data_IF_312342705089
#
_entry.id   IF_312342705089
#
_cell.length_a   1.000
_cell.length_b   1.000
_cell.length_c   1.000
_cell.angle_alpha   90.00
_cell.angle_beta   90.00
_cell.angle_gamma   90.00
#
_symmetry.space_group_name_H-M   'P 1'
#
loop_
_entity.id
_entity.type
_entity.pdbx_description
1 polymer ?
#
# COMPACT_ATOMS: atom_id res chain seq x y z
N UNK A 1 -19.15 22.34 -26.52
CA UNK A 1 -18.20 22.17 -25.45
C UNK A 1 -17.99 20.95 -24.99
N UNK A 2 -17.24 19.76 -24.57
CA UNK A 2 -17.39 18.68 -24.25
C UNK A 2 -18.03 18.54 -23.35
N UNK A 3 -18.89 16.98 -22.86
CA UNK A 3 -19.28 16.41 -21.75
C UNK A 3 -17.94 15.65 -21.04
N UNK A 4 -17.32 16.06 -20.46
CA UNK A 4 -16.45 15.03 -19.79
C UNK A 4 -17.21 14.07 -19.20
N UNK A 5 -17.21 12.77 -19.33
CA UNK A 5 -17.50 11.65 -18.35
C UNK A 5 -16.44 11.55 -17.50
N UNK A 6 -17.18 12.07 -16.42
CA UNK A 6 -16.91 11.85 -14.78
C UNK A 6 -17.22 10.34 -14.29
N UNK A 7 -16.32 9.24 -14.81
CA UNK A 7 -16.35 8.25 -14.41
C UNK A 7 -16.19 7.62 -13.00
N UNK A 8 -17.02 7.63 -12.40
CA UNK A 8 -17.39 7.29 -10.69
C UNK A 8 -16.75 6.07 -10.65
N UNK A 9 -15.88 6.11 -9.93
CA UNK A 9 -14.85 5.21 -9.75
C UNK A 9 -15.65 4.32 -8.10
N UNK A 10 -16.45 4.81 -7.95
CA UNK A 10 -17.02 3.82 -6.46
C UNK A 10 -17.94 2.12 -6.70
N UNK A 11 -18.35 2.23 -8.17
CA UNK A 11 -18.65 0.85 -8.64
C UNK A 11 -18.23 -0.25 -8.56
N UNK A 12 -16.50 -0.16 -8.80
CA UNK A 12 -16.22 -1.53 -9.57
C UNK A 12 -14.94 -2.12 -8.44
N UNK A 13 -15.28 -2.21 -7.38
CA UNK A 13 -14.54 -2.83 -6.34
C UNK A 13 -15.33 -3.34 -5.63
N UNK A 14 -16.03 -4.07 -5.64
CA UNK A 14 -17.75 -4.34 -5.04
C UNK A 14 -17.04 -4.87 -3.63
N UNK A 15 -16.24 -5.69 -3.27
CA UNK A 15 -15.58 -6.57 -2.47
C UNK A 15 -14.23 -6.17 -2.18
N UNK A 16 -13.57 -4.96 -1.97
CA UNK A 16 -12.17 -4.70 -1.69
C UNK A 16 -11.16 -6.25 -0.63
N UNK A 17 -12.12 -6.30 -0.23
CA UNK A 17 -10.93 -7.38 1.03
C UNK A 17 -11.29 -8.86 0.37
N UNK A 18 -12.56 -9.14 -0.37
CA UNK A 18 -12.69 -10.66 -0.56
C UNK A 18 -11.89 -10.69 -2.27
N UNK A 19 -11.27 -10.15 -3.10
CA UNK A 19 -10.80 -10.20 -4.20
C UNK A 19 -9.29 -10.43 -3.69
N UNK A 20 -8.15 -10.39 -5.00
CA UNK A 20 -6.72 -10.54 -5.04
C UNK A 20 -6.67 -9.06 -5.80
N UNK A 21 -5.70 -8.83 -5.41
CA UNK A 21 -4.69 -7.64 -5.90
C UNK A 21 -3.30 -7.77 -6.03
N UNK A 22 -2.94 -7.16 -7.08
CA UNK A 22 -1.81 -7.24 -7.51
C UNK A 22 -1.03 -5.74 -7.54
N UNK A 23 0.53 -5.53 -6.91
CA UNK A 23 0.82 -3.97 -6.63
C UNK A 23 1.26 -3.49 -8.60
N UNK A 24 1.25 -2.61 -8.94
CA UNK A 24 1.25 -1.61 -10.24
C UNK A 24 2.97 -2.02 -10.33
N UNK A 25 3.16 -2.59 -11.50
CA UNK A 25 4.46 -2.68 -12.16
C UNK A 25 5.45 -1.13 -11.41
N UNK A 26 4.85 -0.18 -11.67
CA UNK A 26 5.54 1.45 -11.06
C UNK A 26 5.52 1.61 -9.98
N UNK A 27 4.77 0.84 -9.16
CA UNK A 27 4.39 0.22 -7.68
C UNK A 27 5.13 0.47 -6.57
N UNK A 28 6.71 0.50 -6.76
CA UNK A 28 7.83 0.05 -6.00
C UNK A 28 7.80 0.61 -4.41
N UNK A 29 7.48 -0.80 -3.54
CA UNK A 29 7.80 -0.93 -2.14
C UNK A 29 9.48 -1.08 -1.79
N UNK A 30 10.11 -0.17 -1.17
CA UNK A 30 11.51 -0.09 -0.86
C UNK A 30 11.43 -0.51 0.82
N UNK A 31 12.41 -0.76 1.16
CA UNK A 31 13.08 -1.00 2.25
C UNK A 31 14.56 -0.35 2.80
N UNK A 32 14.62 0.58 3.78
CA UNK A 32 16.05 1.24 3.81
C UNK A 32 16.45 0.97 5.56
N UNK A 33 17.68 0.42 5.88
CA UNK A 33 18.41 0.69 6.82
C UNK A 33 18.36 1.91 7.28
N UNK A 34 18.65 2.91 6.73
CA UNK A 34 19.06 4.36 7.35
C UNK A 34 17.53 5.09 6.84
N UNK A 35 17.94 6.31 7.89
CA UNK A 35 16.88 7.38 7.88
C UNK A 35 17.03 8.37 5.79
N UNK A 36 16.75 7.22 5.04
CA UNK A 36 17.15 8.01 3.82
C UNK A 36 16.32 9.23 3.04
N UNK A 37 15.04 9.05 3.51
CA UNK A 37 14.38 10.15 3.79
C UNK A 37 14.36 11.24 4.48
N UNK A 38 15.22 11.62 5.18
CA UNK A 38 15.58 12.85 5.86
C UNK A 38 16.98 13.31 5.69
N UNK A 39 17.70 12.50 4.10
CA UNK A 39 18.98 13.29 3.99
C UNK A 39 18.88 14.52 3.00
N UNK A 40 19.74 15.40 4.26
CA UNK A 40 19.82 16.98 3.34
C UNK A 40 21.22 17.36 3.17
N UNK A 41 21.37 18.47 3.35
CA UNK A 41 23.22 19.13 3.51
C UNK A 41 23.69 19.62 4.96
N UNK A 42 22.13 19.09 5.43
CA UNK A 42 22.60 19.38 7.13
C UNK A 42 22.68 18.35 7.87
N UNK A 43 22.21 17.26 6.94
CA UNK A 43 21.85 15.54 7.82
C UNK A 43 21.96 14.56 6.50
N UNK A 44 23.01 13.82 7.05
CA UNK A 44 23.66 12.45 7.11
C UNK A 44 23.37 11.65 7.85
N UNK A 45 22.29 10.82 7.40
CA UNK A 45 22.27 9.07 8.49
C UNK A 45 23.75 8.65 8.43
N UNK A 46 24.83 8.59 9.31
CA UNK A 46 25.66 7.53 9.67
C UNK A 46 25.44 6.17 10.33
N UNK A 47 24.16 5.92 11.02
CA UNK A 47 24.04 4.85 11.96
C UNK A 47 22.99 4.80 11.48
N UNK A 48 22.36 2.82 11.26
CA UNK A 48 20.84 2.39 10.70
C UNK A 48 20.34 2.45 11.92
N UNK A 49 18.86 2.74 11.62
CA UNK A 49 17.76 2.64 12.29
C UNK A 49 17.89 1.32 13.24
N UNK A 50 17.12 1.59 13.99
CA UNK A 50 16.56 0.14 14.90
C UNK A 50 15.76 -0.91 14.26
N UNK A 51 14.74 -0.18 13.57
CA UNK A 51 13.76 -0.65 12.52
C UNK A 51 13.90 0.57 11.30
N UNK A 52 13.67 -0.60 9.93
CA UNK A 52 13.93 -0.58 8.92
C UNK A 52 12.45 0.60 8.69
N UNK A 53 13.13 1.96 7.71
CA UNK A 53 12.21 2.64 6.78
C UNK A 53 11.48 2.21 5.65
N UNK A 54 10.06 1.75 5.22
CA UNK A 54 9.68 1.25 3.91
C UNK A 54 9.33 2.49 3.68
N UNK A 55 9.27 2.83 2.34
CA UNK A 55 8.77 4.32 1.26
C UNK A 55 8.29 3.01 0.27
N UNK A 56 6.99 3.64 -0.16
CA UNK A 56 6.33 2.91 -1.49
C UNK A 56 6.11 4.21 -2.42
N UNK A 57 6.91 3.70 -3.12
CA UNK A 57 7.50 5.12 -4.52
C UNK A 57 6.63 4.16 -6.02
N UNK A 58 5.90 5.16 -6.04
CA UNK A 58 4.73 5.20 -7.34
C UNK A 58 4.83 6.09 -8.19
N UNK A 59 4.46 6.11 -9.77
CA UNK A 59 4.36 7.01 -10.35
C UNK A 59 2.57 6.88 -10.41
N UNK A 60 2.34 7.99 -10.71
CA UNK A 60 0.62 8.62 -10.50
C UNK A 60 0.32 8.16 -12.00
N UNK A 61 -0.85 8.59 -12.46
CA UNK A 61 -1.36 8.71 -14.04
C UNK A 61 -1.29 10.21 -14.56
N UNK A 62 -0.98 11.09 -13.92
CA UNK A 62 0.02 12.27 -14.29
C UNK A 62 1.41 12.21 -14.93
N UNK A 63 2.21 10.95 -14.90
CA UNK A 63 3.60 10.86 -14.99
C UNK A 63 4.21 11.58 -13.81
N UNK A 64 3.74 11.92 -12.56
CA UNK A 64 4.56 12.16 -11.81
C UNK A 64 5.09 11.00 -10.30
N UNK A 65 6.58 11.56 -10.09
CA UNK A 65 6.84 10.31 -8.82
C UNK A 65 7.04 10.71 -7.34
N UNK A 66 5.93 10.06 -6.90
CA UNK A 66 5.80 10.12 -5.51
C UNK A 66 5.99 9.59 -4.40
N UNK A 67 6.07 9.53 -3.18
CA UNK A 67 6.50 8.64 -2.20
C UNK A 67 5.39 8.72 -0.80
N UNK A 68 5.33 7.35 -0.41
CA UNK A 68 4.66 7.49 0.97
C UNK A 68 5.54 6.14 2.08
N UNK A 69 5.74 7.10 3.36
CA UNK A 69 6.04 6.58 4.06
C UNK A 69 5.54 5.56 4.37
N UNK A 70 5.54 4.11 4.92
CA UNK A 70 5.00 3.24 5.27
C UNK A 70 5.51 2.56 6.66
N UNK A 71 4.55 2.04 7.47
CA UNK A 71 4.84 1.60 8.54
C UNK A 71 4.75 0.48 8.20
N UNK A 72 5.30 -0.86 9.49
CA UNK A 72 5.55 -2.02 8.97
C UNK A 72 3.88 -2.77 8.77
N UNK A 73 2.88 -2.38 9.37
CA UNK A 73 1.72 -3.16 8.64
C UNK A 73 1.23 -2.98 7.77
N UNK A 74 1.53 -1.52 7.02
CA UNK A 74 1.16 -1.04 5.40
C UNK A 74 2.13 -1.88 4.63
N UNK A 75 3.53 -1.65 5.03
CA UNK A 75 4.57 -2.67 4.23
C UNK A 75 4.23 -3.98 3.87
N UNK A 76 3.76 -4.77 5.21
CA UNK A 76 3.37 -5.96 5.54
C UNK A 76 1.92 -6.23 4.29
N UNK A 77 1.13 -5.77 4.70
CA UNK A 77 0.36 -5.81 3.69
C UNK A 77 -0.05 -5.67 2.49
N UNK A 78 0.84 -4.85 1.98
CA UNK A 78 1.71 -4.74 0.60
C UNK A 78 2.27 -6.10 -0.06
N UNK A 79 2.90 -6.68 0.78
CA UNK A 79 4.03 -7.94 0.90
C UNK A 79 2.99 -9.37 0.95
N UNK A 80 1.71 -9.71 1.36
CA UNK A 80 1.07 -10.45 1.78
C UNK A 80 -0.15 -10.49 0.15
N UNK A 81 -0.59 -8.74 -0.23
CA UNK A 81 -1.19 -8.84 -1.56
C UNK A 81 -0.35 -9.54 -2.62
N UNK A 82 0.76 -8.95 -2.88
CA UNK A 82 1.80 -9.72 -3.45
C UNK A 82 2.23 -10.85 -3.65
N UNK A 83 1.83 -11.76 -2.64
CA UNK A 83 2.02 -13.18 -2.81
C UNK A 83 0.45 -13.76 -3.07
N UNK A 84 -0.20 -13.31 -3.45
CA UNK A 84 -1.37 -13.57 -3.62
C UNK A 84 -2.84 -13.69 -2.74
N UNK A 85 -2.45 -13.53 -1.64
CA UNK A 85 -3.85 -12.99 -0.44
C UNK A 85 -4.72 -12.19 -0.79
N UNK A 86 -5.96 -12.34 -0.38
CA UNK A 86 -7.03 -10.92 -0.53
C UNK A 86 -6.49 -10.26 0.75
N UNK A 87 -7.31 -9.14 0.47
CA UNK A 87 -7.27 -8.05 1.65
C UNK A 87 -7.69 -8.75 2.93
N UNK A 88 -8.87 -9.63 2.88
CA UNK A 88 -9.40 -10.73 4.48
C UNK A 88 -8.07 -11.33 5.07
N UNK A 89 -7.91 -11.82 3.90
CA UNK A 89 -6.63 -12.92 4.36
C UNK A 89 -5.35 -11.87 5.06
N UNK A 90 -4.78 -11.20 4.02
CA UNK A 90 -4.09 -10.11 4.92
C UNK A 90 -3.90 -9.95 6.21
N UNK A 91 -5.42 -8.97 5.98
CA UNK A 91 -5.99 -8.21 7.25
C UNK A 91 -5.63 -8.99 8.76
N UNK A 92 -6.22 -10.36 8.41
CA UNK A 92 -6.29 -12.03 9.21
C UNK A 92 -5.13 -12.23 9.61
N UNK A 93 -3.64 -12.39 9.13
CA UNK A 93 -3.14 -12.91 9.58
C UNK A 93 -2.06 -11.65 9.78
N UNK A 94 -2.25 -10.14 9.41
CA UNK A 94 -1.75 -8.99 10.54
C UNK A 94 -2.28 -9.21 11.71
N UNK A 95 -3.34 -9.48 11.93
CA UNK A 95 -4.02 -9.29 13.40
C UNK A 95 -3.45 -10.39 14.17
N UNK A 96 -3.20 -11.70 13.38
CA UNK A 96 -2.73 -12.88 14.25
C UNK A 96 -1.51 -12.89 14.92
N UNK A 97 -0.69 -11.97 13.75
CA UNK A 97 0.44 -11.60 14.13
C UNK A 97 0.89 -10.54 15.41
N UNK A 98 0.62 -9.70 15.09
CA UNK A 98 0.07 -8.49 16.38
C UNK A 98 -0.12 -8.99 17.39
N UNK A 99 -0.71 -9.85 17.64
CA UNK A 99 -1.78 -10.65 18.71
C UNK A 99 -2.42 -9.79 19.21
N UNK A 100 -3.51 -8.87 18.22
CA UNK A 100 -4.13 -7.55 18.67
C UNK A 100 -5.81 -7.84 19.23
N UNK A 101 -6.20 -7.55 20.09
CA UNK A 101 -7.03 -7.81 20.77
C UNK A 101 -7.91 -7.30 20.08
N UNK A 102 -8.26 -6.49 19.01
CA UNK A 102 -9.13 -6.08 18.08
C UNK A 102 -9.37 -6.33 16.36
N UNK A 103 -9.23 -7.79 15.64
CA UNK A 103 -9.04 -7.91 14.58
C UNK A 103 -10.01 -7.31 13.87
N UNK A 104 -10.98 -6.29 14.11
CA UNK A 104 -11.96 -5.64 13.25
C UNK A 104 -11.12 -4.27 13.15
N UNK A 105 -10.59 -3.97 14.01
CA UNK A 105 -10.08 -2.85 13.56
C UNK A 105 -8.24 -2.55 12.37
N UNK A 106 -7.93 -3.78 12.87
CA UNK A 106 -6.80 -4.30 11.47
C UNK A 106 -7.57 -4.52 10.11
N UNK A 107 -8.91 -5.08 10.00
CA UNK A 107 -9.68 -4.99 8.92
C UNK A 107 -10.25 -3.90 8.36
N UNK A 108 -10.45 -3.22 9.09
CA UNK A 108 -11.03 -1.43 8.68
C UNK A 108 -9.94 -0.91 8.04
N UNK A 109 -8.72 -0.84 8.79
CA UNK A 109 -7.54 0.25 8.53
C UNK A 109 -6.89 -0.84 7.40
N UNK A 110 -6.99 -1.89 6.72
CA UNK A 110 -6.75 -2.90 5.57
C UNK A 110 -7.64 -2.11 4.52
N UNK A 111 -8.74 -2.37 5.13
CA UNK A 111 -10.01 -2.05 3.69
C UNK A 111 -9.36 0.16 3.18
N UNK A 112 -9.56 0.60 4.15
CA UNK A 112 -8.85 2.01 4.17
C UNK A 112 -7.60 2.45 3.34
N UNK A 113 -6.63 1.23 3.49
CA UNK A 113 -5.17 1.33 3.03
C UNK A 113 -5.28 1.26 1.57
N UNK A 114 -5.98 0.06 1.43
CA UNK A 114 -6.21 -0.49 0.25
C UNK A 114 -7.28 0.37 -1.13
N UNK A 115 -8.36 1.43 -0.24
CA UNK A 115 -8.84 1.69 -1.00
C UNK A 115 -7.52 3.02 -1.55
N UNK A 116 -7.06 3.84 -0.51
CA UNK A 116 -6.28 5.09 -1.16
C UNK A 116 -4.71 4.31 -2.44
N UNK A 117 -4.71 3.24 -2.09
CA UNK A 117 -3.93 2.92 -2.77
C UNK A 117 -4.34 2.63 -4.38
N UNK A 118 -5.68 2.12 -4.16
CA UNK A 118 -6.50 1.92 -5.55
C UNK A 118 -6.98 3.04 -6.28
N UNK A 119 -7.46 4.24 -5.30
CA UNK A 119 -7.22 5.60 -5.81
C UNK A 119 -6.50 6.52 -6.65
N UNK A 120 -4.82 5.47 -5.81
CA UNK A 120 -3.68 6.17 -6.74
C UNK A 120 -3.01 5.88 -7.22
N UNK A 121 -3.53 4.03 -7.60
CA UNK A 121 -2.82 3.28 -9.11
C UNK A 121 -1.58 2.65 -8.19
N UNK A 122 -1.83 2.39 -7.09
CA UNK A 122 -0.45 1.51 -6.63
C UNK A 122 -0.80 -0.14 -6.66
N UNK A 123 -2.31 -0.32 -6.11
CA UNK A 123 -2.63 -2.12 -6.63
C UNK A 123 -3.86 -1.86 -7.68
N UNK A 124 -3.92 -3.02 -8.16
CA UNK A 124 -5.30 -3.21 -9.15
C UNK A 124 -5.52 -5.02 -9.17
N UNK A 125 -6.50 -5.03 -9.41
CA UNK A 125 -7.38 -6.90 -9.10
C UNK A 125 -6.24 -7.66 -10.32
N UNK A 126 -6.00 -8.71 -9.65
CA UNK A 126 -5.56 -9.59 -10.22
C UNK A 126 -6.61 -10.00 -10.99
N UNK A 127 -6.42 -10.07 -12.75
CA UNK A 127 -7.55 -10.71 -13.62
C UNK A 127 -7.35 -12.17 -13.31
N UNK A 128 -8.52 -12.97 -13.97
CA UNK A 128 -8.63 -14.48 -14.08
C UNK A 128 -7.67 -14.88 -15.40
N UNK A 129 -7.18 -15.90 -14.91
CA UNK A 129 -6.54 -16.49 -15.59
C UNK A 129 -7.55 -17.73 -16.46
#
# INVERSE_FOLDING_TARGET
ISDAEVVTVTEQYHDLLAQRWQRAPLAWLLSYDFAVHQISVDYQPQQKNEVPVFLLVYRDPNDEVLFIECNAVSARLMELLEAGHTGYQAAKMISEALQHQQPDVVQAGALQLMNDWVQRGIIYPVEPK
#
